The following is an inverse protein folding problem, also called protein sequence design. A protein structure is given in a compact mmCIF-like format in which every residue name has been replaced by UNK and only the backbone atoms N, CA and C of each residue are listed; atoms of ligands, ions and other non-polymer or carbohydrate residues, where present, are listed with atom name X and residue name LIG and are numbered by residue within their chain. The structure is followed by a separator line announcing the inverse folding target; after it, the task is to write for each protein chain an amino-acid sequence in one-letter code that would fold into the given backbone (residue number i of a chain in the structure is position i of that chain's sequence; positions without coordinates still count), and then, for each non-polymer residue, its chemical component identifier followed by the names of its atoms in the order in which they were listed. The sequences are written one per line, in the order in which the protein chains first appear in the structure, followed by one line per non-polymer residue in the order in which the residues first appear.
data_IF_410765141134
#
_entry.id   IF_410765141134
#
_cell.length_a   1.000
_cell.length_b   1.000
_cell.length_c   1.000
_cell.angle_alpha   90.00
_cell.angle_beta   90.00
_cell.angle_gamma   90.00
#
_symmetry.space_group_name_H-M   'P 1'
#
loop_
_entity.id
_entity.type
_entity.pdbx_description
1 polymer ?
#
# COMPACT_ATOMS: atom_id res chain seq x y z
N UNK A 1 34.17 6.84 -50.83
CA UNK A 1 32.83 6.97 -50.31
C UNK A 1 32.30 5.96 -49.81
N UNK A 2 31.88 4.89 -50.29
CA UNK A 2 30.79 3.97 -49.74
C UNK A 2 31.59 3.79 -48.10
N UNK A 3 32.87 3.52 -47.83
CA UNK A 3 33.30 3.40 -46.46
C UNK A 3 32.64 4.43 -45.41
N UNK A 4 32.75 5.55 -45.98
CA UNK A 4 32.77 7.09 -45.03
C UNK A 4 31.20 6.86 -44.71
N UNK A 5 30.37 7.10 -45.93
CA UNK A 5 28.73 6.62 -45.32
C UNK A 5 28.22 5.37 -44.71
N UNK A 6 28.86 4.16 -45.06
CA UNK A 6 28.95 3.40 -43.88
C UNK A 6 29.14 4.30 -42.52
N UNK A 7 30.37 4.68 -42.09
CA UNK A 7 30.88 5.38 -41.10
C UNK A 7 29.73 6.15 -40.34
N UNK A 8 29.09 6.87 -41.51
CA UNK A 8 28.43 8.29 -40.91
C UNK A 8 26.99 7.65 -40.53
N UNK A 9 26.70 6.89 -40.79
CA UNK A 9 24.99 5.93 -40.36
C UNK A 9 25.22 4.93 -39.30
N UNK A 10 26.40 4.54 -38.79
CA UNK A 10 26.62 4.02 -37.72
C UNK A 10 26.91 5.03 -36.76
N UNK A 11 27.90 5.99 -36.72
CA UNK A 11 27.72 7.12 -35.78
C UNK A 11 26.24 7.96 -35.70
N UNK A 12 25.46 7.68 -36.57
CA UNK A 12 24.24 8.26 -36.14
C UNK A 12 23.24 7.91 -35.46
N UNK A 13 23.54 6.47 -35.86
CA UNK A 13 22.77 5.05 -35.32
C UNK A 13 22.68 5.38 -33.67
N UNK A 14 24.23 5.32 -33.29
CA UNK A 14 24.68 5.49 -32.12
C UNK A 14 24.36 6.42 -31.22
N UNK A 15 24.09 7.83 -31.84
CA UNK A 15 23.64 9.14 -31.29
C UNK A 15 22.58 8.96 -31.06
N UNK A 16 21.49 8.34 -31.50
CA UNK A 16 20.20 8.19 -31.55
C UNK A 16 19.57 7.34 -30.23
N UNK A 17 20.40 6.32 -30.42
CA UNK A 17 20.24 5.68 -29.14
C UNK A 17 20.86 5.78 -27.94
N UNK A 18 21.68 6.46 -28.14
CA UNK A 18 22.74 7.26 -26.80
C UNK A 18 20.98 8.54 -26.12
N UNK A 19 20.62 9.29 -27.14
CA UNK A 19 19.42 10.10 -26.50
C UNK A 19 18.37 9.36 -26.35
N UNK A 20 18.09 8.36 -26.82
CA UNK A 20 16.76 7.45 -26.13
C UNK A 20 16.84 6.96 -24.90
N UNK A 21 18.44 6.36 -24.68
CA UNK A 21 18.64 6.23 -23.76
C UNK A 21 18.53 6.97 -22.35
N UNK A 22 19.12 8.21 -23.01
CA UNK A 22 18.79 9.53 -21.92
C UNK A 22 17.65 9.99 -21.68
N UNK A 23 16.76 9.30 -22.24
CA UNK A 23 15.47 9.88 -22.66
C UNK A 23 14.99 9.25 -21.42
N UNK A 24 14.71 7.77 -21.92
CA UNK A 24 14.61 6.71 -20.63
C UNK A 24 14.69 7.44 -19.45
N UNK A 25 16.44 7.70 -18.90
CA UNK A 25 16.64 7.78 -17.51
C UNK A 25 15.81 8.93 -16.72
N UNK A 26 16.02 10.23 -17.39
CA UNK A 26 15.57 10.81 -17.90
C UNK A 26 13.83 10.81 -16.21
N UNK A 27 12.94 9.74 -18.13
CA UNK A 27 11.53 9.67 -17.26
C UNK A 27 11.59 9.14 -16.12
N UNK A 28 12.54 8.22 -15.90
CA UNK A 28 12.74 7.55 -14.92
C UNK A 28 12.79 8.09 -13.96
N UNK A 29 13.48 8.95 -13.52
CA UNK A 29 14.08 9.89 -12.47
C UNK A 29 13.00 11.38 -12.38
N UNK A 30 11.83 11.29 -13.27
CA UNK A 30 11.07 12.36 -12.76
C UNK A 30 10.34 11.80 -11.66
N UNK A 31 11.02 12.05 -10.32
CA UNK A 31 10.13 12.12 -9.16
C UNK A 31 9.51 13.16 -9.33
N UNK A 32 8.60 13.46 -10.27
CA UNK A 32 7.69 14.58 -10.11
C UNK A 32 6.96 14.50 -8.15
N UNK A 33 7.74 15.76 -7.50
CA UNK A 33 7.29 15.76 -5.81
C UNK A 33 5.72 16.79 -6.74
N UNK A 34 4.69 16.00 -7.13
CA UNK A 34 3.51 16.31 -7.46
C UNK A 34 3.25 15.80 -5.71
N UNK A 35 2.27 16.81 -5.54
CA UNK A 35 1.43 16.92 -3.82
C UNK A 35 0.61 15.34 -3.99
N UNK A 36 1.29 14.51 -3.34
CA UNK A 36 0.53 12.97 -3.29
C UNK A 36 -0.82 13.19 -3.23
N UNK A 37 -1.42 13.45 -3.83
CA UNK A 37 -2.97 12.97 -3.88
C UNK A 37 -3.11 11.81 -3.86
N UNK A 38 -4.03 11.23 -2.42
CA UNK A 38 -4.32 10.39 -2.16
C UNK A 38 -4.92 9.24 -3.39
N UNK A 39 -4.02 8.13 -3.41
CA UNK A 39 -4.12 7.39 -4.95
C UNK A 39 -5.10 6.77 -4.35
N UNK A 40 -6.63 7.08 -4.71
CA UNK A 40 -7.90 6.18 -4.61
C UNK A 40 -7.86 4.88 -5.32
N UNK A 41 -8.78 3.78 -4.92
CA UNK A 41 -8.61 2.40 -5.79
C UNK A 41 -9.06 3.32 -7.04
N UNK A 42 -8.61 2.31 -8.21
CA UNK A 42 -9.19 2.24 -9.70
C UNK A 42 -11.19 2.09 -9.38
N UNK A 43 -11.40 2.72 -10.12
CA UNK A 43 -12.37 2.27 -10.41
C UNK A 43 -13.23 0.53 -10.78
N UNK A 44 -12.45 0.24 -11.66
CA UNK A 44 -12.01 -1.91 -11.94
C UNK A 44 -12.11 -1.86 -10.23
N UNK A 45 -11.09 -1.80 -9.18
CA UNK A 45 -11.16 -2.69 -7.81
C UNK A 45 -12.13 -1.95 -6.79
N UNK A 46 -12.80 -1.16 -7.11
CA UNK A 46 -14.40 -0.65 -6.43
C UNK A 46 -15.45 -1.34 -7.43
N UNK A 47 -15.22 -1.46 -8.43
CA UNK A 47 -16.62 -2.29 -8.99
C UNK A 47 -16.53 -4.10 -8.63
N UNK A 48 -15.04 -4.18 -8.59
CA UNK A 48 -15.11 -5.90 -7.99
C UNK A 48 -15.37 -5.94 -7.09
N UNK A 49 -14.75 -4.98 -5.77
CA UNK A 49 -15.25 -4.80 -4.45
C UNK A 49 -16.84 -4.88 -4.52
N UNK A 50 -17.68 -4.02 -4.77
CA UNK A 50 -18.95 -3.67 -4.64
C UNK A 50 -19.35 -4.99 -5.16
N UNK A 51 -19.38 -5.59 -6.32
CA UNK A 51 -19.84 -6.98 -6.58
C UNK A 51 -19.64 -8.39 -6.00
N UNK A 52 -18.30 -8.42 -5.42
CA UNK A 52 -18.00 -9.30 -4.42
C UNK A 52 -19.15 -9.08 -2.95
N UNK A 53 -19.28 -7.28 -2.37
CA UNK A 53 -20.07 -7.48 -1.42
C UNK A 53 -21.62 -7.45 -1.47
N UNK A 54 -21.99 -7.10 -2.66
CA UNK A 54 -23.48 -7.41 -2.96
C UNK A 54 -24.48 -8.56 -3.24
N UNK A 55 -23.01 -9.60 -3.45
CA UNK A 55 -23.03 -11.14 -4.12
C UNK A 55 -22.78 -12.08 -2.82
N UNK A 56 -22.02 -11.62 -1.72
CA UNK A 56 -21.89 -12.47 -0.93
C UNK A 56 -21.81 -12.11 0.47
N UNK A 57 -22.10 -10.50 0.99
CA UNK A 57 -21.88 -10.17 2.05
C UNK A 57 -23.39 -9.16 2.60
N UNK A 58 -23.47 -8.62 1.24
CA UNK A 58 -24.92 -7.69 2.22
C UNK A 58 -26.13 -8.43 2.41
N UNK A 59 -26.70 -9.64 1.74
CA UNK A 59 -27.27 -10.51 2.63
C UNK A 59 -27.48 -10.75 3.88
N UNK A 60 -25.99 -11.48 4.29
CA UNK A 60 -25.61 -11.62 5.76
C UNK A 60 -25.34 -10.49 6.61
N UNK A 61 -25.24 -9.27 6.07
CA UNK A 61 -25.14 -8.24 6.79
C UNK A 61 -25.99 -7.58 7.24
N UNK A 62 -27.51 -7.98 6.30
CA UNK A 62 -29.18 -7.69 6.51
C UNK A 62 -29.60 -8.26 7.89
N UNK A 63 -29.09 -9.79 8.27
CA UNK A 63 -29.60 -10.19 9.35
C UNK A 63 -28.43 -9.79 10.82
N UNK A 64 -27.90 -8.71 10.65
CA UNK A 64 -27.18 -8.35 11.87
C UNK A 64 -26.97 -6.76 11.76
N UNK A 65 -27.88 -6.10 10.84
CA UNK A 65 -28.21 -4.71 10.06
C UNK A 65 -27.74 -3.73 11.76
N UNK A 66 -28.93 -4.24 13.15
CA UNK A 66 -28.58 -3.47 13.89
C UNK A 66 -27.64 -3.30 14.23
N UNK A 67 -26.22 -4.07 14.35
CA UNK A 67 -24.81 -4.31 14.74
C UNK A 67 -24.35 -3.08 14.13
N UNK A 68 -24.87 -2.36 13.03
CA UNK A 68 -24.45 -1.14 11.90
C UNK A 68 -25.38 0.03 12.10
N UNK A 69 -26.39 -0.09 13.36
CA UNK A 69 -27.45 0.68 13.58
C UNK A 69 -28.44 0.88 12.22
N UNK A 70 -28.56 -0.12 11.56
CA UNK A 70 -29.99 0.12 10.72
C UNK A 70 -30.96 -0.59 11.39
N UNK A 71 -32.04 -0.23 11.11
CA UNK A 71 -33.80 -1.04 11.31
C UNK A 71 -34.55 -1.09 10.04
N UNK A 72 -34.54 -0.40 9.25
CA UNK A 72 -35.33 -0.65 8.30
C UNK A 72 -34.88 -0.86 6.86
N UNK A 73 -33.33 0.04 6.75
CA UNK A 73 -32.52 -0.87 5.54
C UNK A 73 -31.75 -1.69 4.98
N UNK A 74 -31.90 -1.91 3.86
CA UNK A 74 -31.27 -2.87 3.61
C UNK A 74 -29.68 -2.45 3.17
N UNK A 75 -28.50 -3.63 3.08
CA UNK A 75 -27.23 -3.51 2.47
C UNK A 75 -27.25 -3.32 1.29
N UNK A 76 -28.30 -4.39 0.67
CA UNK A 76 -28.49 -4.10 -0.68
C UNK A 76 -28.81 -3.13 -1.63
N UNK A 77 -29.27 -2.13 -0.97
CA UNK A 77 -29.63 -0.42 -1.11
C UNK A 77 -28.57 0.53 -0.99
N UNK A 78 -27.38 0.41 -0.64
CA UNK A 78 -25.76 0.75 0.01
C UNK A 78 -25.71 1.37 -1.15
N UNK A 79 -24.52 2.47 -1.08
CA UNK A 79 -23.45 2.76 -2.47
C UNK A 79 -22.00 2.94 -1.47
N UNK A 80 -21.70 2.81 -2.23
CA UNK A 80 -19.57 2.95 -2.09
C UNK A 80 -18.99 3.91 -2.44
N UNK A 81 -18.47 4.24 -1.10
CA UNK A 81 -17.50 5.71 -1.30
C UNK A 81 -15.99 5.44 -2.32
N UNK A 82 -14.71 6.46 -2.00
CA UNK A 82 -14.45 6.24 -3.09
C UNK A 82 -13.03 4.83 -1.92
N UNK A 83 -12.46 4.52 -2.56
CA UNK A 83 -11.11 3.45 -1.99
C UNK A 83 -10.57 4.05 -1.47
N UNK A 84 -9.96 4.07 0.11
CA UNK A 84 -8.64 4.62 0.55
C UNK A 84 -7.48 3.84 0.40
N UNK A 85 -6.87 3.93 0.23
CA UNK A 85 -5.16 3.49 0.69
C UNK A 85 -4.85 3.05 1.93
N UNK A 86 -4.68 2.17 2.75
CA UNK A 86 -4.16 2.07 3.68
C UNK A 86 -2.98 1.01 3.86
N UNK A 87 -1.99 1.08 4.74
CA UNK A 87 -0.92 0.35 4.89
C UNK A 87 -0.74 -0.14 6.82
N UNK A 88 0.30 -1.01 6.62
CA UNK A 88 0.92 -1.34 8.36
C UNK A 88 1.92 -1.32 8.31
N UNK A 89 2.13 -0.93 9.43
CA UNK A 89 3.63 -0.74 10.06
C UNK A 89 4.69 -1.83 9.18
N UNK A 90 5.78 -1.69 8.53
CA UNK A 90 6.76 -2.30 8.16
C UNK A 90 7.30 -3.25 9.02
N UNK A 91 7.64 -4.71 8.82
CA UNK A 91 8.27 -5.48 9.91
C UNK A 91 9.50 -5.10 10.43
N UNK A 92 10.31 -4.21 9.34
CA UNK A 92 11.88 -3.21 9.71
C UNK A 92 11.53 -2.60 11.22
N UNK A 93 10.36 -1.53 10.82
CA UNK A 93 10.09 -0.76 11.97
C UNK A 93 9.61 -1.52 12.93
N UNK A 94 8.93 -2.27 12.58
CA UNK A 94 8.47 -3.36 14.06
C UNK A 94 9.24 -3.75 14.75
N UNK A 95 10.61 -4.62 14.32
CA UNK A 95 11.53 -4.99 14.74
C UNK A 95 12.92 -4.85 15.00
N UNK A 96 13.16 -3.50 14.40
CA UNK A 96 14.33 -2.57 14.98
C UNK A 96 14.14 -1.31 15.02
N UNK A 97 13.03 -1.06 14.22
CA UNK A 97 13.07 0.59 14.90
C UNK A 97 13.25 1.54 13.54
N UNK A 98 13.63 0.60 12.43
CA UNK A 98 14.13 1.16 11.37
C UNK A 98 13.18 2.17 10.83
N UNK A 99 13.49 3.30 9.93
CA UNK A 99 12.79 4.59 9.78
C UNK A 99 12.68 4.60 8.37
N UNK A 100 13.45 4.02 7.64
CA UNK A 100 13.96 3.79 6.02
C UNK A 100 12.50 3.35 5.21
N UNK A 101 11.60 2.67 5.45
CA UNK A 101 10.25 2.02 5.65
C UNK A 101 9.40 1.90 6.36
N UNK A 102 8.48 2.97 6.47
CA UNK A 102 7.42 2.58 7.94
C UNK A 102 6.71 2.26 7.63
N UNK A 103 5.76 2.36 6.12
CA UNK A 103 4.79 2.16 6.35
C UNK A 103 4.87 1.32 4.68
N UNK A 104 4.08 0.12 4.75
CA UNK A 104 3.77 -0.63 3.87
C UNK A 104 2.37 -0.79 3.12
N UNK A 105 2.53 -0.81 2.09
CA UNK A 105 1.18 -0.51 1.23
C UNK A 105 0.37 -2.30 1.73
N UNK A 106 -0.55 -1.86 2.20
CA UNK A 106 -1.71 -3.62 2.36
C UNK A 106 -2.84 -3.29 1.87
N UNK A 107 -3.63 -2.57 1.27
CA UNK A 107 -5.14 -2.44 0.65
C UNK A 107 -5.91 -1.35 0.51
N UNK A 108 -7.07 -1.35 0.22
CA UNK A 108 -8.35 -0.20 0.35
C UNK A 108 -9.19 -0.62 1.11
N UNK A 109 -9.55 0.87 2.44
CA UNK A 109 -11.13 0.43 2.41
C UNK A 109 -11.96 1.74 1.84
N UNK A 110 -13.31 0.90 2.26
CA UNK A 110 -14.53 1.87 1.35
C UNK A 110 -15.21 1.99 2.49
N UNK A 111 -15.43 3.09 2.30
CA UNK A 111 -16.73 3.72 3.27
C UNK A 111 -17.78 3.38 2.64
N UNK A 112 -19.37 2.40 3.60
CA UNK A 112 -20.14 1.88 2.55
C UNK A 112 -21.68 3.19 3.32
N UNK A 113 -22.07 3.81 2.36
CA UNK A 113 -23.23 4.67 2.46
C UNK A 113 -24.54 4.15 2.36
N UNK A 114 -25.67 4.85 3.52
CA UNK A 114 -26.89 4.28 3.40
C UNK A 114 -27.54 5.68 3.44
N UNK A 115 -28.28 6.24 2.35
CA UNK A 115 -28.66 7.63 2.26
C UNK A 115 -27.73 9.02 2.70
N UNK A 116 -26.73 8.62 2.35
CA UNK A 116 -25.41 9.73 2.82
C UNK A 116 -25.39 9.81 3.27
N UNK A 117 -25.15 8.48 4.27
CA UNK A 117 -24.17 8.34 5.80
C UNK A 117 -23.69 7.18 5.36
N UNK A 118 -22.26 7.26 6.30
CA UNK A 118 -21.44 5.66 6.48
C UNK A 118 -21.72 5.04 7.73
N UNK A 119 -21.99 4.09 7.28
CA UNK A 119 -23.02 2.74 7.89
C UNK A 119 -22.04 1.56 8.34
N UNK A 120 -20.81 1.51 7.20
CA UNK A 120 -19.88 0.57 7.57
C UNK A 120 -18.76 0.78 6.80
N UNK A 121 -17.54 -0.28 7.27
CA UNK A 121 -16.29 0.15 6.30
C UNK A 121 -16.08 -0.99 5.77
N UNK A 122 -16.05 -1.46 4.22
CA UNK A 122 -15.32 -2.44 3.69
C UNK A 122 -13.95 -2.54 3.16
N UNK A 123 -12.69 -3.48 4.14
CA UNK A 123 -11.55 -3.19 4.18
C UNK A 123 -11.41 -4.30 2.89
N UNK A 124 -10.73 -4.26 1.50
CA UNK A 124 -10.03 -5.09 0.46
C UNK A 124 -8.82 -4.76 0.62
N UNK A 125 -8.14 -6.33 0.21
CA UNK A 125 -6.76 -6.98 -0.21
C UNK A 125 -6.75 -7.41 -1.15
N UNK A 126 -5.63 -7.81 -1.69
CA UNK A 126 -5.23 -8.68 -3.17
C UNK A 126 -5.18 -9.94 -1.81
N UNK A 127 -6.21 -11.27 -2.39
CA UNK A 127 -5.91 -12.43 -1.63
C UNK A 127 -5.15 -13.30 -2.23
N UNK A 128 -5.04 -14.80 -2.05
CA UNK A 128 -4.02 -15.28 -2.38
C UNK A 128 -3.93 -15.60 -4.09
N UNK A 129 -4.91 -15.48 -4.66
CA UNK A 129 -5.32 -15.68 -6.23
C UNK A 129 -4.60 -14.22 -6.87
N UNK A 130 -3.94 -13.75 -5.93
CA UNK A 130 -3.82 -12.32 -6.88
C UNK A 130 -5.10 -11.27 -7.41
N UNK A 131 -6.09 -11.53 -6.74
CA UNK A 131 -7.57 -10.63 -6.93
C UNK A 131 -7.34 -10.01 -5.56
N UNK A 132 -8.48 -8.94 -6.26
CA UNK A 132 -9.02 -7.80 -4.96
C UNK A 132 -10.26 -8.47 -4.55
N UNK A 133 -10.36 -8.72 -3.16
CA UNK A 133 -11.41 -9.29 -2.51
C UNK A 133 -11.41 -8.42 -1.13
N UNK A 134 -13.05 -8.70 -0.26
CA UNK A 134 -13.34 -8.30 1.09
C UNK A 134 -12.40 -9.34 1.76
N UNK A 135 -11.85 -8.99 2.99
CA UNK A 135 -11.29 -9.71 4.11
C UNK A 135 -12.24 -9.44 5.17
N UNK A 136 -12.24 -8.11 5.47
CA UNK A 136 -13.37 -7.57 6.60
C UNK A 136 -14.55 -6.82 6.11
N UNK A 137 -15.36 -6.39 6.95
CA UNK A 137 -16.26 -5.21 6.67
C UNK A 137 -16.39 -4.76 8.26
N UNK A 138 -16.52 -3.25 8.99
CA UNK A 138 -16.49 -3.22 9.91
C UNK A 138 -17.66 -1.96 10.18
N UNK A 139 -17.89 -1.41 11.06
CA UNK A 139 -18.90 -0.98 11.58
C UNK A 139 -18.68 0.42 12.04
N UNK A 140 -17.37 0.71 11.98
CA UNK A 140 -16.50 1.89 12.58
C UNK A 140 -16.74 2.70 10.90
N UNK A 141 -17.22 4.07 11.35
CA UNK A 141 -17.84 4.33 9.96
C UNK A 141 -17.11 5.84 10.18
N UNK A 142 -16.19 5.93 11.21
CA UNK A 142 -15.42 7.53 10.95
C UNK A 142 -14.16 7.76 10.43
N UNK A 143 -13.37 6.67 9.93
CA UNK A 143 -12.30 6.30 9.63
C UNK A 143 -11.66 7.37 8.37
N UNK A 144 -12.46 7.51 7.84
CA UNK A 144 -12.37 8.41 6.56
C UNK A 144 -12.24 9.83 6.70
N UNK A 145 -13.19 10.85 7.50
CA UNK A 145 -13.76 11.82 8.25
C UNK A 145 -12.44 12.18 9.20
N UNK A 146 -12.14 11.33 9.92
CA UNK A 146 -10.83 11.62 10.87
C UNK A 146 -9.52 11.56 10.06
N UNK A 147 -9.23 10.74 9.06
CA UNK A 147 -7.88 10.67 8.10
C UNK A 147 -8.24 11.86 7.66
N UNK A 148 -9.53 12.29 6.85
CA UNK A 148 -9.29 14.04 6.14
C UNK A 148 -9.18 15.08 7.28
N UNK A 149 -9.87 14.97 8.55
CA UNK A 149 -9.34 15.75 9.02
C UNK A 149 -7.91 15.80 9.77
N UNK A 150 -7.38 15.11 10.00
CA UNK A 150 -6.03 14.85 10.39
C UNK A 150 -4.79 14.63 9.10
N UNK A 151 -5.54 15.39 8.24
CA UNK A 151 -4.68 15.99 7.11
C UNK A 151 -4.50 17.12 7.24
N UNK A 152 -5.57 17.87 7.79
CA UNK A 152 -5.21 19.20 8.58
C UNK A 152 -3.97 19.63 9.13
N UNK A 153 -3.44 18.32 9.69
CA UNK A 153 -2.06 18.30 10.61
C UNK A 153 -0.71 18.60 10.04
N UNK A 154 -0.72 18.15 8.59
CA UNK A 154 0.16 18.69 7.96
C UNK A 154 0.94 19.74 7.31
N UNK A 155 2.13 19.82 7.47
CA UNK A 155 2.70 20.48 6.63
C UNK A 155 2.86 20.78 5.18
N UNK A 156 3.02 21.36 4.67
CA UNK A 156 3.07 21.61 2.85
C UNK A 156 3.98 21.09 2.48
N UNK A 157 5.44 20.45 2.96
CA UNK A 157 6.38 19.64 2.76
C UNK A 157 5.71 17.98 3.04
N UNK A 158 4.94 17.84 3.65
CA UNK A 158 4.83 16.70 4.31
C UNK A 158 3.69 15.52 3.39
N UNK A 159 3.60 14.73 3.35
CA UNK A 159 3.34 13.57 2.44
C UNK A 159 2.72 12.15 3.32
N UNK A 160 1.43 12.01 3.30
CA UNK A 160 1.12 10.85 4.07
C UNK A 160 0.52 9.63 3.63
N UNK A 161 0.45 8.92 4.41
CA UNK A 161 -0.26 7.24 4.30
C UNK A 161 -0.96 7.30 5.59
N UNK A 162 -1.97 6.62 5.44
CA UNK A 162 -2.74 6.12 6.41
C UNK A 162 -2.24 4.79 6.81
N UNK A 163 -1.97 4.46 8.17
CA UNK A 163 -1.80 3.36 8.56
C UNK A 163 -3.13 2.82 9.69
N UNK A 164 -3.29 1.72 9.10
CA UNK A 164 -4.40 0.75 9.84
C UNK A 164 -4.09 -0.25 10.54
N UNK A 165 -3.08 -0.63 11.53
CA UNK A 165 -2.69 -1.62 11.95
C UNK A 165 -3.01 -2.51 13.29
N UNK A 166 -4.07 -3.37 12.75
CA UNK A 166 -4.80 -4.10 14.17
C UNK A 166 -3.81 -4.75 14.66
N UNK A 167 -2.85 -5.13 14.42
CA UNK A 167 -2.25 -5.98 15.37
C UNK A 167 -1.66 -5.28 16.47
N UNK A 168 -1.50 -3.99 16.17
CA UNK A 168 -1.29 -3.20 17.47
C UNK A 168 -2.14 -1.76 18.09
N UNK A 169 -3.66 -1.73 17.18
CA UNK A 169 -4.45 -1.20 17.69
C UNK A 169 -4.24 0.23 16.99
N UNK A 170 -3.31 0.40 16.14
CA UNK A 170 -3.05 1.57 15.63
C UNK A 170 -3.91 2.52 14.60
N UNK A 171 -3.99 3.76 14.98
CA UNK A 171 -5.14 4.07 13.24
C UNK A 171 -4.11 5.32 13.56
N UNK A 172 -3.42 5.81 12.54
CA UNK A 172 -2.78 6.94 12.32
C UNK A 172 -2.28 7.33 10.63
N UNK A 173 -1.81 8.41 10.80
CA UNK A 173 -1.57 8.99 9.63
C UNK A 173 0.21 8.82 10.02
N UNK A 174 0.81 8.16 8.70
CA UNK A 174 2.17 8.57 8.79
C UNK A 174 2.74 9.67 7.96
N UNK A 175 3.13 10.82 8.11
CA UNK A 175 3.61 11.98 7.42
C UNK A 175 5.14 12.09 7.61
N UNK A 176 5.64 12.16 6.22
CA UNK A 176 7.10 12.17 5.82
C UNK A 176 7.72 14.02 5.34
N UNK A 177 7.92 14.34 5.77
CA UNK A 177 9.02 15.42 5.23
C UNK A 177 9.83 15.13 3.90
N UNK A 178 10.13 16.44 3.32
CA UNK A 178 11.28 16.34 2.29
C UNK A 178 12.28 15.83 2.55
N UNK A 179 12.88 15.69 3.94
CA UNK A 179 14.44 15.39 4.70
C UNK A 179 14.50 13.87 5.09
N UNK A 180 12.93 13.28 4.31
CA UNK A 180 13.20 11.98 5.15
C UNK A 180 12.76 11.79 6.09
N UNK A 181 12.36 13.05 6.91
CA UNK A 181 11.89 12.21 8.92
C UNK A 181 10.36 12.49 9.00
N UNK A 182 10.16 11.33 9.81
CA UNK A 182 8.62 10.92 10.40
C UNK A 182 7.91 11.66 10.87
N UNK A 183 6.67 11.54 11.17
CA UNK A 183 5.59 11.83 12.45
C UNK A 183 4.74 10.85 12.15
N UNK A 184 4.01 10.54 13.56
CA UNK A 184 2.75 9.92 13.15
C UNK A 184 1.56 10.88 13.94
N UNK A 185 0.52 11.00 13.27
CA UNK A 185 -0.58 12.05 13.28
C UNK A 185 -1.80 10.48 13.91
N UNK A 186 -1.60 10.32 14.99
CA UNK A 186 -2.79 9.39 15.18
C UNK A 186 -4.33 10.22 14.90
N UNK A 187 -5.10 9.22 14.29
CA UNK A 187 -6.57 9.51 14.27
C UNK A 187 -7.38 8.58 14.78
N UNK A 188 -7.02 8.26 15.88
CA UNK A 188 -7.45 7.57 17.45
C UNK A 188 -7.20 6.96 18.29
N UNK A 189 -7.34 7.41 19.86
CA UNK A 189 -6.87 6.96 20.49
C UNK A 189 -6.17 5.76 20.48
N UNK A 190 -5.21 5.63 21.04
CA UNK A 190 -4.35 4.36 21.94
C UNK A 190 -4.15 3.99 23.00
N UNK A 191 -4.48 3.90 24.40
CA UNK A 191 -3.85 4.19 25.74
C UNK A 191 -2.95 2.89 25.95
N UNK A 192 -2.75 1.70 25.33
CA UNK A 192 -1.84 1.07 25.20
C UNK A 192 -0.50 1.84 24.83
N UNK A 193 -0.65 2.54 23.87
CA UNK A 193 0.39 2.82 22.92
C UNK A 193 0.77 4.41 23.33
N UNK A 194 0.05 5.10 24.22
CA UNK A 194 0.29 6.08 24.76
C UNK A 194 0.06 7.46 23.67
N UNK A 195 -0.96 6.91 22.67
CA UNK A 195 -1.60 7.70 21.73
C UNK A 195 -2.42 8.53 21.52
N UNK A 196 -2.83 9.58 21.85
CA UNK A 196 -3.71 10.67 21.59
C UNK A 196 -4.34 11.26 20.19
N UNK A 197 -5.59 11.42 20.00
CA UNK A 197 -6.28 11.41 18.70
C UNK A 197 -5.36 13.11 18.39
N UNK A 198 -5.05 13.42 16.92
CA UNK A 198 -4.46 14.40 16.67
C UNK A 198 -3.06 14.46 17.15
N UNK A 199 -2.55 14.45 18.19
CA UNK A 199 -1.32 14.32 18.87
C UNK A 199 -0.27 13.96 18.28
N UNK A 200 0.50 14.38 17.87
CA UNK A 200 1.86 13.96 16.88
C UNK A 200 2.50 13.34 17.82
N UNK A 201 2.85 12.09 17.27
CA UNK A 201 4.14 11.58 18.20
C UNK A 201 5.60 11.18 17.00
N UNK A 202 6.66 11.13 18.00
CA UNK A 202 8.01 10.46 16.84
C UNK A 202 8.09 8.96 16.50
N UNK A 203 8.15 8.74 15.60
CA UNK A 203 8.95 7.52 15.37
C UNK A 203 9.30 6.51 16.56
N UNK A 204 10.42 7.20 17.19
CA UNK A 204 11.39 6.69 18.23
C UNK A 204 10.18 6.12 19.57
N UNK A 205 9.51 7.30 19.77
CA UNK A 205 8.62 7.17 20.90
C UNK A 205 7.38 5.85 20.87
N UNK A 206 6.88 5.88 19.54
CA UNK A 206 5.80 4.99 18.93
C UNK A 206 6.76 3.71 19.40
N UNK A 207 7.89 3.67 18.71
CA UNK A 207 8.38 2.12 18.47
C UNK A 207 8.65 1.59 19.72
N UNK A 208 8.89 2.47 20.74
CA UNK A 208 9.51 2.18 22.59
C UNK A 208 8.13 1.48 22.76
N UNK A 209 7.02 2.18 22.58
CA UNK A 209 5.88 1.74 23.04
C UNK A 209 5.43 0.48 22.27
N UNK A 210 5.35 0.25 21.08
CA UNK A 210 5.34 -0.95 20.53
C UNK A 210 5.86 -2.54 21.39
N UNK A 211 7.29 -1.82 21.74
CA UNK A 211 8.07 -3.15 21.78
C UNK A 211 7.44 -3.37 23.71
N UNK A 212 7.54 -2.34 23.91
CA UNK A 212 7.13 -2.45 25.46
C UNK A 212 5.99 -3.57 25.66
N UNK A 213 5.11 -3.19 24.92
CA UNK A 213 3.77 -3.97 24.93
C UNK A 213 3.87 -5.06 24.57
N UNK A 214 4.85 -5.44 23.77
CA UNK A 214 4.82 -6.98 23.16
C UNK A 214 5.63 -7.32 24.30
N UNK A 215 6.44 -6.98 25.10
CA UNK A 215 6.88 -7.56 26.28
C UNK A 215 6.09 -8.25 27.12
N UNK A 216 5.31 -7.23 27.92
CA UNK A 216 4.14 -7.27 28.44
C UNK A 216 3.45 -8.50 28.27
N UNK A 217 3.15 -8.27 27.37
CA UNK A 217 2.00 -9.63 26.91
C UNK A 217 2.79 -11.37 26.46
N UNK A 218 4.02 -11.01 26.58
CA UNK A 218 4.71 -12.50 26.51
C UNK A 218 4.75 -13.01 28.03
N UNK A 219 4.86 -12.23 29.02
CA UNK A 219 5.12 -12.59 30.73
C UNK A 219 3.79 -12.74 31.34
N UNK A 220 2.56 -12.42 30.55
CA UNK A 220 1.29 -13.12 30.92
C UNK A 220 0.92 -14.51 30.50
N UNK A 221 1.45 -15.35 30.90
CA UNK A 221 1.22 -16.81 30.83
C UNK A 221 -0.01 -17.32 31.27
N UNK A 222 -1.24 -17.19 30.31
CA UNK A 222 -2.41 -18.17 31.01
C UNK A 222 -3.77 -17.62 30.43
N UNK A 223 -4.19 -18.21 30.00
CA UNK A 223 -6.22 -18.17 29.62
C UNK A 223 -6.92 -18.43 28.13
N UNK A 224 -7.00 -19.72 28.12
CA UNK A 224 -7.97 -19.87 26.80
C UNK A 224 -8.52 -18.87 26.04
N UNK A 225 -9.21 -19.58 24.72
CA UNK A 225 -9.85 -19.41 23.74
C UNK A 225 -9.16 -19.48 22.39
N UNK A 226 -8.53 -20.11 21.68
CA UNK A 226 -7.83 -20.35 20.45
C UNK A 226 -8.89 -20.52 19.47
N UNK A 227 -9.61 -19.61 18.55
CA UNK A 227 -10.02 -20.44 17.34
C UNK A 227 -9.50 -19.35 16.18
N UNK A 228 -8.67 -20.09 16.11
CA UNK A 228 -7.86 -19.79 14.59
C UNK A 228 -7.36 -21.06 13.46
N UNK A 229 -8.48 -20.73 12.93
CA UNK A 229 -7.70 -21.86 11.32
C UNK A 229 -7.55 -21.13 10.26
N UNK A 230 -5.89 -20.67 9.98
CA UNK A 230 -5.61 -20.93 8.64
C UNK A 230 -4.20 -20.88 8.95
N UNK A 231 -3.54 -21.68 8.10
CA UNK A 231 -1.94 -21.92 8.33
C UNK A 231 -1.64 -21.13 7.14
N UNK A 232 -0.06 -20.87 7.60
CA UNK A 232 0.93 -20.86 6.31
C UNK A 232 1.15 -19.23 5.84
N UNK A 233 1.77 -18.38 6.73
CA UNK A 233 3.01 -17.44 5.84
C UNK A 233 4.05 -18.16 6.00
N UNK A 234 4.66 -18.30 4.78
CA UNK A 234 5.62 -17.84 3.80
C UNK A 234 5.76 -18.53 2.44
N UNK A 235 6.22 -17.09 1.75
CA UNK A 235 7.20 -17.38 1.16
C UNK A 235 8.15 -15.97 0.80
N UNK A 236 9.08 -15.40 0.75
CA UNK A 236 9.98 -14.39 0.16
C UNK A 236 9.82 -14.45 -1.51
N UNK A 237 8.90 -13.02 -1.56
CA UNK A 237 9.27 -12.46 -3.07
C UNK A 237 10.77 -11.88 -3.16
N UNK A 238 11.74 -12.47 -4.11
CA UNK A 238 12.74 -11.77 -4.93
C UNK A 238 12.77 -11.86 -6.18
N UNK A 239 12.22 -10.69 -6.82
CA UNK A 239 13.17 -10.55 -7.72
C UNK A 239 13.45 -9.09 -8.03
N UNK A 240 15.08 -9.26 -8.64
CA UNK A 240 15.50 -8.56 -9.22
C UNK A 240 16.84 -9.69 -10.10
N UNK A 241 16.15 -10.57 -11.12
CA UNK A 241 17.04 -11.13 -11.67
C UNK A 241 16.70 -11.37 -12.94
N UNK A 242 15.75 -11.14 -13.53
CA UNK A 242 15.49 -11.25 -14.82
C UNK A 242 15.42 -10.23 -16.05
N UNK A 243 16.19 -9.09 -15.59
CA UNK A 243 16.94 -8.23 -16.44
C UNK A 243 17.71 -8.22 -16.92
N UNK A 244 18.92 -8.66 -15.90
CA UNK A 244 20.40 -9.24 -16.22
C UNK A 244 20.49 -10.08 -17.42
N UNK A 245 19.75 -11.16 -17.02
CA UNK A 245 19.33 -12.31 -18.60
C UNK A 245 18.86 -11.94 -19.78
N UNK A 246 17.89 -11.07 -19.95
CA UNK A 246 17.79 -10.50 -21.24
C UNK A 246 19.13 -10.15 -22.37
N UNK A 247 19.52 -9.39 -21.42
CA UNK A 247 20.93 -8.47 -21.93
C UNK A 247 21.90 -9.24 -22.37
N UNK A 248 22.28 -10.53 -21.40
CA UNK A 248 23.25 -11.42 -21.90
C UNK A 248 23.07 -12.43 -23.45
N UNK A 249 21.92 -12.55 -23.25
CA UNK A 249 21.00 -13.02 -24.84
C UNK A 249 21.43 -12.30 -25.83
N UNK A 250 21.75 -11.23 -25.69
CA UNK A 250 21.22 -10.00 -26.66
C UNK A 250 22.90 -10.00 -27.25
N UNK A 251 23.99 -10.53 -26.10
CA UNK A 251 25.47 -9.94 -26.63
C UNK A 251 25.70 -11.73 -27.03
N UNK A 252 25.34 -12.30 -26.76
CA UNK A 252 25.34 -14.12 -26.87
C UNK A 252 25.29 -14.09 -28.80
N UNK A 253 24.41 -13.33 -29.01
CA UNK A 253 23.34 -13.71 -30.45
C UNK A 253 24.25 -12.34 -31.35
N UNK A 254 24.70 -11.22 -30.45
CA UNK A 254 25.73 -10.08 -31.42
C UNK A 254 27.04 -11.04 -32.21
N UNK A 255 27.77 -12.01 -30.98
CA UNK A 255 28.98 -12.41 -31.25
C UNK A 255 29.23 -13.58 -32.05
N UNK A 256 27.71 -14.41 -32.19
CA UNK A 256 27.87 -15.41 -33.48
C UNK A 256 27.65 -14.80 -34.80
N UNK A 257 27.28 -13.74 -34.77
CA UNK A 257 26.49 -13.19 -35.87
C UNK A 257 27.79 -12.79 -36.58
N UNK A 258 28.88 -12.16 -35.54
CA UNK A 258 30.09 -11.64 -36.40
C UNK A 258 31.21 -12.71 -36.37
N UNK A 259 31.27 -13.96 -35.96
CA UNK A 259 32.04 -15.15 -36.04
C UNK A 259 31.28 -15.58 -37.26
N UNK A 260 30.07 -15.64 -37.91
CA UNK A 260 29.79 -16.60 -39.21
C UNK A 260 30.31 -15.67 -40.49
N UNK A 261 31.07 -14.74 -40.19
CA UNK A 261 31.14 -13.31 -41.23
C UNK A 261 32.86 -13.57 -41.39
N UNK A 262 33.11 -14.55 -40.39
CA UNK A 262 34.72 -14.32 -41.00
C UNK A 262 35.44 -15.24 -41.00
N UNK A 263 34.17 -16.32 -41.10
CA UNK A 263 34.89 -17.97 -41.85
C UNK A 263 33.93 -18.37 -43.36
N UNK A 264 33.89 -16.96 -44.21
CA UNK A 264 33.39 -16.35 -45.27
C UNK A 264 33.88 -16.07 -46.06
#
# INVERSE_FOLDING_TARGET
MKKFQKLLIVLSLTLITSLFLIGIALAMNSDEITKTSIRYADEQIKKQIENEFFNEYASGLDTKKTDFGLINDSFKDSKFGNGIPYSYLSKSFYDSGSDKEIAVFHGYIFPVLMKGKVVATVFAEINNDGKWSIFKVSSVTDIEEKANKAQGYLTNTETAKLILDERFGLSTLVAKNSDNTYRFIPIKDNSKLDVIESKSKSPEDLFAKIKSNKIMNSNEKGGSGNFNNNPNLSKNFIFPSLIALSSFLLAITIWFSKRKRSNS
#
